data_IF_665827464214
#
_entry.id   IF_665827464214
#
_cell.length_a   1.000
_cell.length_b   1.000
_cell.length_c   1.000
_cell.angle_alpha   90.00
_cell.angle_beta   90.00
_cell.angle_gamma   90.00
#
_symmetry.space_group_name_H-M   'P 1'
#
loop_
_entity.id
_entity.type
_entity.pdbx_description
1 polymer ?
#
# COMPACT_ATOMS: atom_id res chain seq x y z
N UNK A 1 4.73 12.68 -3.94
CA UNK A 1 6.29 13.29 -3.72
C UNK A 1 6.38 12.40 -2.04
N UNK A 2 7.06 11.70 -1.89
CA UNK A 2 7.75 10.98 -0.53
C UNK A 2 8.47 9.61 -0.60
N UNK A 3 8.53 8.42 -1.96
CA UNK A 3 9.51 7.68 -1.59
C UNK A 3 10.48 7.59 -1.95
N UNK A 4 11.41 8.58 -2.15
CA UNK A 4 12.84 8.40 -2.43
C UNK A 4 12.93 8.64 -0.85
N UNK A 5 12.32 9.70 -0.02
CA UNK A 5 13.23 10.03 1.42
C UNK A 5 12.39 8.41 2.49
N UNK A 6 11.94 7.78 1.61
CA UNK A 6 11.19 6.93 3.00
C UNK A 6 11.63 5.43 2.67
N UNK A 7 12.12 5.72 0.86
CA UNK A 7 13.45 4.43 1.08
C UNK A 7 14.88 4.62 1.64
N UNK A 8 14.89 6.22 2.07
CA UNK A 8 16.11 6.42 2.52
C UNK A 8 16.56 6.62 3.94
N UNK A 9 15.09 7.00 4.57
CA UNK A 9 15.13 6.98 6.29
C UNK A 9 14.79 5.48 6.85
N UNK A 10 13.92 4.71 5.92
CA UNK A 10 13.61 2.98 6.72
C UNK A 10 14.71 2.49 7.09
N UNK A 11 15.79 2.39 6.73
CA UNK A 11 16.80 1.32 6.67
C UNK A 11 17.44 1.84 8.23
N UNK A 12 17.48 3.04 8.04
CA UNK A 12 18.13 4.18 9.64
C UNK A 12 17.16 3.96 10.47
N UNK A 13 15.74 4.10 10.68
CA UNK A 13 14.82 3.93 11.62
C UNK A 13 14.66 2.74 12.02
N UNK A 14 15.37 1.51 11.05
CA UNK A 14 14.81 0.03 11.73
C UNK A 14 16.29 0.05 12.56
N UNK A 15 17.06 0.24 11.79
CA UNK A 15 18.43 0.18 12.66
C UNK A 15 18.49 0.80 14.12
N UNK A 16 17.88 2.24 13.94
CA UNK A 16 18.01 2.57 15.32
C UNK A 16 17.03 2.33 15.87
N UNK A 17 15.65 2.14 15.56
CA UNK A 17 14.65 1.16 16.68
C UNK A 17 14.96 -0.23 17.06
N UNK A 18 15.60 -0.41 16.32
CA UNK A 18 15.64 -2.37 16.85
C UNK A 18 17.20 -1.59 17.37
N UNK A 19 17.91 -1.06 17.84
CA UNK A 19 19.22 -0.78 18.51
C UNK A 19 18.81 -0.99 19.77
N UNK A 20 17.81 0.34 19.70
CA UNK A 20 17.09 1.00 20.90
C UNK A 20 16.24 -0.50 21.43
N UNK A 21 15.17 -0.90 20.91
CA UNK A 21 14.39 -2.23 21.72
C UNK A 21 15.98 -3.48 22.01
N UNK A 22 17.18 -3.48 21.31
CA UNK A 22 17.97 -4.20 21.75
C UNK A 22 18.57 -3.98 22.95
N UNK A 23 19.00 -2.94 23.18
CA UNK A 23 19.32 -2.22 24.35
C UNK A 23 19.33 -2.16 25.80
N UNK A 24 17.92 -1.69 25.39
CA UNK A 24 16.34 -1.87 26.35
C UNK A 24 16.16 -2.66 26.85
N UNK A 25 15.80 -3.87 25.96
CA UNK A 25 15.57 -5.58 26.28
C UNK A 25 16.60 -6.19 27.03
N UNK A 26 18.19 -6.15 26.67
CA UNK A 26 19.13 -6.89 27.42
C UNK A 26 19.16 -6.26 29.02
N UNK A 27 18.30 -5.24 29.19
CA UNK A 27 18.27 -4.70 30.59
C UNK A 27 17.57 -5.80 31.32
N UNK A 28 16.69 -6.21 30.70
CA UNK A 28 15.53 -7.61 31.07
C UNK A 28 15.87 -8.85 31.42
N UNK A 29 17.16 -9.17 30.47
CA UNK A 29 17.71 -10.03 30.42
C UNK A 29 18.74 -10.23 31.84
N UNK A 30 19.14 -9.41 32.28
CA UNK A 30 20.20 -9.07 33.49
C UNK A 30 21.61 -8.79 32.85
N UNK A 31 21.22 -8.13 31.99
CA UNK A 31 23.04 -7.83 30.78
C UNK A 31 22.94 -6.47 31.16
N UNK A 32 23.17 -6.26 32.35
CA UNK A 32 23.55 -4.20 32.71
C UNK A 32 24.45 -3.92 31.72
N UNK A 33 23.83 -3.47 30.27
CA UNK A 33 24.25 -2.49 29.74
C UNK A 33 23.85 -1.22 30.00
N UNK A 34 22.94 -0.53 30.47
CA UNK A 34 22.71 0.57 31.34
C UNK A 34 22.56 0.56 32.60
N UNK A 35 23.11 1.57 33.39
CA UNK A 35 23.02 1.18 34.66
C UNK A 35 21.69 1.88 35.26
N UNK A 36 20.97 2.75 34.30
CA UNK A 36 19.76 3.28 35.00
C UNK A 36 18.37 2.46 34.41
N UNK A 37 17.50 2.10 35.19
CA UNK A 37 16.16 1.09 34.71
C UNK A 37 15.37 2.38 33.94
N UNK A 38 15.67 3.81 34.41
CA UNK A 38 14.46 4.61 33.63
C UNK A 38 15.41 4.63 32.00
N UNK A 39 16.24 4.65 31.82
CA UNK A 39 17.01 4.51 30.42
C UNK A 39 16.44 3.50 29.87
N UNK A 40 16.57 2.57 30.33
CA UNK A 40 16.47 1.10 29.46
C UNK A 40 15.01 0.88 29.36
N UNK A 41 13.73 1.45 30.37
CA UNK A 41 12.60 1.62 29.74
C UNK A 41 12.45 2.61 28.38
N UNK A 42 12.97 3.80 28.91
CA UNK A 42 12.89 5.15 27.43
C UNK A 42 13.32 4.72 26.71
N UNK A 43 14.68 3.89 26.37
CA UNK A 43 15.12 3.24 24.97
C UNK A 43 14.22 1.99 24.55
N UNK A 44 13.29 0.76 25.64
CA UNK A 44 12.61 0.20 25.05
C UNK A 44 11.34 0.87 24.14
N UNK A 45 10.93 1.35 24.71
CA UNK A 45 9.03 2.56 24.72
C UNK A 45 9.62 3.43 23.46
N UNK A 46 10.89 3.92 23.13
CA UNK A 46 11.30 4.67 22.36
C UNK A 46 11.49 4.05 21.05
N UNK A 47 12.24 2.36 20.70
CA UNK A 47 12.25 1.68 19.64
C UNK A 47 11.46 1.37 19.20
N UNK A 48 10.19 0.99 20.24
CA UNK A 48 8.78 0.44 19.97
C UNK A 48 8.22 1.21 19.11
N UNK A 49 8.25 2.61 19.39
CA UNK A 49 7.52 3.38 18.95
C UNK A 49 7.76 3.89 17.71
N UNK A 50 9.45 4.31 17.65
CA UNK A 50 9.77 4.21 15.90
C UNK A 50 9.57 2.75 15.06
N UNK A 51 9.50 1.69 15.82
CA UNK A 51 9.63 0.76 15.20
C UNK A 51 7.19 0.36 14.53
N UNK A 52 6.80 0.99 15.70
CA UNK A 52 5.63 0.97 15.39
C UNK A 52 4.72 1.54 14.43
N UNK A 53 5.62 3.26 14.49
CA UNK A 53 5.05 4.38 13.82
C UNK A 53 5.65 3.77 12.23
N UNK A 54 7.27 3.09 11.95
CA UNK A 54 7.22 2.77 10.74
C UNK A 54 6.28 1.44 10.53
N UNK A 55 5.71 0.89 10.77
CA UNK A 55 5.47 -0.36 10.17
C UNK A 55 3.48 0.00 10.32
N UNK A 56 3.23 1.25 10.91
CA UNK A 56 1.90 1.97 10.10
C UNK A 56 2.43 2.72 8.89
N UNK A 57 3.34 3.02 8.75
CA UNK A 57 3.69 3.88 7.74
C UNK A 57 3.51 2.98 6.08
N UNK A 58 4.60 1.72 6.51
CA UNK A 58 4.57 1.03 5.82
C UNK A 58 3.33 -0.35 5.42
N UNK A 59 2.47 -0.55 6.12
CA UNK A 59 1.69 -1.39 6.29
C UNK A 59 0.22 -0.37 5.62
N UNK A 60 0.09 1.12 6.31
CA UNK A 60 -0.41 2.00 5.28
C UNK A 60 -0.28 2.38 4.12
N UNK A 61 1.19 2.23 3.54
CA UNK A 61 1.68 2.69 2.63
C UNK A 61 1.05 2.03 1.57
N UNK A 62 0.45 2.85 1.06
CA UNK A 62 -0.30 2.71 -0.60
C UNK A 62 0.28 2.25 -1.85
N UNK A 63 1.48 2.14 -1.44
CA UNK A 63 2.25 1.40 -2.37
C UNK A 63 2.20 0.11 -2.89
N UNK A 64 1.85 -0.74 -1.68
CA UNK A 64 1.81 -2.11 -1.60
C UNK A 64 0.31 -2.30 -1.77
N UNK A 65 -0.68 -1.39 -1.68
CA UNK A 65 -1.76 -1.57 -2.56
C UNK A 65 -2.15 -1.60 -3.68
N UNK A 66 -1.79 -0.16 -4.19
CA UNK A 66 -1.70 0.27 -5.18
C UNK A 66 -0.61 -0.90 -6.55
N UNK A 67 0.01 -1.52 -5.91
CA UNK A 67 1.28 -2.39 -6.40
C UNK A 67 0.50 -3.49 -6.39
N UNK A 68 -0.78 -3.68 -5.61
CA UNK A 68 -0.98 -5.21 -5.41
C UNK A 68 -2.63 -4.93 -6.77
N UNK A 69 -2.63 -4.03 -6.88
CA UNK A 69 -4.12 -3.35 -7.13
C UNK A 69 -3.43 -3.41 -8.42
N UNK A 70 -2.24 -3.06 -9.38
CA UNK A 70 -1.56 -2.67 -10.53
C UNK A 70 -1.93 -4.02 -10.95
N UNK A 71 -1.41 -5.01 -10.28
CA UNK A 71 -1.22 -6.61 -10.43
C UNK A 71 -2.40 -7.13 -10.50
N UNK A 72 -3.41 -7.11 -9.94
CA UNK A 72 -4.73 -7.55 -10.27
C UNK A 72 -5.50 -7.13 -11.43
N UNK A 73 -4.90 -5.50 -11.85
CA UNK A 73 -5.73 -5.11 -12.98
C UNK A 73 -5.10 -5.66 -14.27
N UNK A 74 -3.76 -5.88 -13.73
CA UNK A 74 -3.39 -6.41 -15.16
C UNK A 74 -3.20 -7.75 -15.89
N UNK A 75 -3.53 -8.57 -14.15
CA UNK A 75 -4.52 -9.78 -14.74
C UNK A 75 -5.73 -9.79 -15.05
N UNK A 76 -6.95 -9.04 -14.45
CA UNK A 76 -7.99 -9.09 -15.05
C UNK A 76 -7.89 -8.98 -16.68
N UNK A 77 -7.07 -7.60 -16.89
CA UNK A 77 -7.36 -7.16 -18.34
C UNK A 77 -6.89 -8.70 -19.15
N UNK A 78 -5.47 -9.25 -18.92
CA UNK A 78 -5.20 -10.05 -19.63
C UNK A 78 -6.61 -11.88 -19.44
N UNK A 79 -7.23 -12.02 -18.78
CA UNK A 79 -8.28 -12.39 -18.68
C UNK A 79 -9.48 -12.37 -19.41
N UNK A 80 -9.55 -10.73 -19.20
CA UNK A 80 -10.56 -9.97 -20.52
C UNK A 80 -10.23 -10.33 -21.82
N UNK A 81 -8.74 -10.02 -22.48
CA UNK A 81 -8.57 -10.20 -23.36
C UNK A 81 -8.45 -11.76 -24.07
N UNK A 82 -8.16 -12.36 -22.92
CA UNK A 82 -7.99 -14.14 -23.52
C UNK A 82 -9.71 -14.78 -23.72
N UNK A 83 -10.50 -14.43 -22.74
CA UNK A 83 -11.96 -14.54 -23.07
C UNK A 83 -12.72 -13.96 -24.25
N UNK A 84 -12.34 -12.85 -24.71
CA UNK A 84 -12.87 -12.44 -25.57
C UNK A 84 -12.06 -12.21 -26.78
N UNK A 85 -11.30 -12.71 -27.48
CA UNK A 85 -10.17 -12.48 -28.61
C UNK A 85 -10.20 -12.54 -30.02
N UNK A 86 -12.09 -11.58 -30.23
CA UNK A 86 -12.50 -11.28 -31.25
C UNK A 86 -12.95 -9.80 -30.96
N UNK A 87 -12.98 -9.55 -29.67
CA UNK A 87 -12.95 -8.14 -29.36
C UNK A 87 -11.58 -7.35 -28.93
N UNK A 88 -10.23 -7.94 -29.66
CA UNK A 88 -9.45 -7.24 -29.99
C UNK A 88 -9.42 -6.91 -31.44
N UNK A 89 -10.05 -7.24 -32.14
CA UNK A 89 -9.95 -6.82 -33.75
C UNK A 89 -11.08 -6.17 -34.13
N UNK A 90 -12.50 -6.33 -33.39
CA UNK A 90 -13.26 -5.35 -33.10
C UNK A 90 -13.23 -4.57 -32.47
N UNK A 91 -13.63 -3.00 -32.98
CA UNK A 91 -13.69 -2.14 -31.75
C UNK A 91 -14.76 -2.34 -30.64
N UNK A 92 -15.28 -3.02 -29.87
CA UNK A 92 -15.72 -2.94 -28.83
C UNK A 92 -15.28 -3.32 -27.73
N UNK A 93 -14.56 -2.39 -27.79
CA UNK A 93 -13.51 -1.85 -26.39
C UNK A 93 -14.41 -1.64 -25.69
N UNK A 94 -16.21 -1.75 -25.27
CA UNK A 94 -16.93 -1.52 -24.35
C UNK A 94 -16.91 -3.11 -23.73
N UNK A 95 -16.50 -4.20 -23.97
CA UNK A 95 -16.82 -5.79 -23.79
C UNK A 95 -15.53 -6.18 -22.96
N UNK A 96 -14.58 -5.52 -23.02
CA UNK A 96 -13.46 -5.64 -22.46
C UNK A 96 -13.29 -4.75 -21.38
N UNK A 97 -13.90 -3.83 -21.49
CA UNK A 97 -13.86 -2.66 -20.62
C UNK A 97 -14.62 -3.24 -18.84
N UNK A 98 -15.68 -3.53 -19.34
CA UNK A 98 -17.18 -4.76 -18.49
C UNK A 98 -16.31 -5.92 -17.93
N UNK A 99 -15.83 -6.56 -18.57
CA UNK A 99 -14.78 -7.89 -18.47
C UNK A 99 -13.89 -7.28 -17.12
N UNK A 100 -13.12 -6.45 -17.65
CA UNK A 100 -12.00 -6.15 -16.63
C UNK A 100 -12.89 -5.32 -15.27
N UNK A 101 -13.95 -4.48 -15.77
CA UNK A 101 -14.34 -3.96 -14.28
C UNK A 101 -14.90 -5.00 -13.34
N UNK A 102 -15.72 -5.87 -13.98
CA UNK A 102 -16.32 -7.17 -13.37
C UNK A 102 -15.57 -7.84 -12.73
N UNK A 103 -14.26 -8.47 -12.97
CA UNK A 103 -12.82 -8.77 -12.63
C UNK A 103 -12.90 -8.05 -11.26
N UNK A 104 -12.48 -6.85 -11.33
CA UNK A 104 -11.42 -6.04 -10.35
C UNK A 104 -12.72 -6.04 -9.28
N UNK A 105 -14.33 -6.16 -9.67
CA UNK A 105 -15.26 -5.92 -8.67
C UNK A 105 -15.28 -7.43 -7.67
N UNK A 106 -15.14 -8.66 -8.44
CA UNK A 106 -15.20 -9.37 -8.10
C UNK A 106 -14.01 -10.19 -6.90
N UNK A 107 -13.01 -9.11 -6.61
CA UNK A 107 -11.60 -9.38 -6.25
C UNK A 107 -11.64 -7.92 -5.50
N UNK A 108 -12.50 -7.54 -5.29
CA UNK A 108 -12.98 -6.57 -4.26
C UNK A 108 -12.50 -5.02 -4.16
N UNK A 109 -12.72 -4.31 -5.79
CA UNK A 109 -12.55 -2.99 -5.95
C UNK A 109 -13.57 -2.43 -6.77
N UNK A 110 -14.21 -1.43 -6.44
CA UNK A 110 -14.92 -0.99 -7.34
C UNK A 110 -14.85 0.10 -8.18
N UNK A 111 -15.22 -0.40 -9.00
CA UNK A 111 -14.67 1.39 -10.14
C UNK A 111 -15.59 2.71 -9.85
N UNK A 112 -14.41 4.08 -9.37
CA UNK A 112 -14.47 4.96 -9.14
C UNK A 112 -13.86 6.24 -10.25
N UNK A 113 -14.86 6.72 -11.10
CA UNK A 113 -14.58 7.96 -12.09
C UNK A 113 -14.53 9.31 -11.84
N UNK A 114 -14.68 9.48 -10.60
CA UNK A 114 -14.09 10.63 -9.77
C UNK A 114 -12.81 11.55 -9.95
N UNK A 115 -12.35 10.88 -10.12
CA UNK A 115 -10.72 11.29 -9.83
C UNK A 115 -10.27 11.41 -10.97
N UNK A 116 -9.27 12.65 -10.81
CA UNK A 116 -9.22 13.31 -12.25
C UNK A 116 -8.28 12.86 -13.53
N UNK A 117 -7.40 11.95 -13.13
CA UNK A 117 -6.96 11.00 -13.92
C UNK A 117 -7.63 9.83 -14.61
N UNK A 118 -9.01 9.60 -14.39
CA UNK A 118 -9.82 9.19 -15.09
C UNK A 118 -11.25 9.75 -16.03
N UNK A 119 -10.89 10.99 -15.75
CA UNK A 119 -11.62 11.53 -16.51
C UNK A 119 -10.85 12.18 -17.61
N UNK A 120 -9.16 12.01 -18.19
CA UNK A 120 -8.83 12.27 -18.84
C UNK A 120 -8.25 11.02 -19.97
N UNK A 121 -8.26 9.90 -19.08
CA UNK A 121 -8.32 8.43 -19.72
C UNK A 121 -9.38 7.49 -18.86
N UNK A 122 -10.56 7.23 -19.63
CA UNK A 122 -11.58 6.71 -19.20
C UNK A 122 -10.99 5.19 -19.71
N UNK A 123 -10.04 4.09 -18.98
CA UNK A 123 -9.82 3.12 -19.49
C UNK A 123 -9.80 2.12 -18.10
N UNK A 124 -10.65 1.13 -18.60
CA UNK A 124 -10.52 -0.05 -17.45
C UNK A 124 -9.35 -0.90 -16.79
N UNK A 125 -8.38 -0.25 -17.67
CA UNK A 125 -7.14 -0.63 -16.98
C UNK A 125 -6.16 0.29 -16.38
N UNK A 126 -6.66 1.37 -16.17
CA UNK A 126 -6.44 2.69 -15.18
C UNK A 126 -6.95 2.13 -13.58
N UNK A 127 -5.63 2.06 -13.00
CA UNK A 127 -5.55 1.55 -11.43
C UNK A 127 -6.24 2.35 -10.83
N UNK A 128 -6.08 3.71 -11.12
CA UNK A 128 -6.50 4.76 -10.37
C UNK A 128 -8.21 5.40 -10.54
N UNK A 129 -8.42 4.44 -11.22
CA UNK A 129 -10.20 4.19 -11.52
C UNK A 129 -10.88 3.52 -10.48
N UNK A 130 -10.13 2.40 -9.88
CA UNK A 130 -10.57 1.97 -8.39
C UNK A 130 -9.95 2.08 -6.98
N UNK A 131 -10.93 1.97 -6.17
CA UNK A 131 -11.12 1.29 -4.86
C UNK A 131 -11.31 0.35 -4.41
N UNK A 132 -10.86 0.20 -2.99
CA UNK A 132 -11.03 -1.00 -2.40
C UNK A 132 -12.59 -1.46 -2.02
N UNK A 133 -13.46 -2.02 -1.97
CA UNK A 133 -14.65 -2.28 -1.25
C UNK A 133 -14.70 -2.58 0.48
N UNK A 134 -13.33 -2.24 1.35
CA UNK A 134 -13.36 -2.81 2.43
C UNK A 134 -13.12 -0.85 2.80
N UNK A 135 -14.23 -0.96 4.12
CA UNK A 135 -14.12 0.90 3.89
C UNK A 135 -12.73 1.54 4.83
N UNK A 136 -12.42 0.46 6.01
CA UNK A 136 -10.86 1.17 6.00
C UNK A 136 -9.61 1.16 5.11
N UNK A 137 -9.44 0.41 4.06
CA UNK A 137 -8.92 0.32 2.82
C UNK A 137 -8.79 2.04 1.63
N UNK A 138 -10.40 1.70 1.84
CA UNK A 138 -11.01 2.58 1.38
C UNK A 138 -10.47 4.08 1.99
N UNK A 139 -10.79 4.25 2.89
CA UNK A 139 -10.59 5.69 3.03
C UNK A 139 -9.37 5.93 2.99
N UNK A 140 -8.24 5.31 3.45
CA UNK A 140 -6.61 5.03 3.23
C UNK A 140 -6.59 5.91 1.53
N UNK A 141 -6.56 5.02 0.79
CA UNK A 141 -7.01 4.81 -0.25
C UNK A 141 -7.71 6.33 -0.60
N UNK A 142 -8.46 6.84 -0.49
CA UNK A 142 -9.45 8.07 -1.06
C UNK A 142 -8.61 9.16 -0.79
N UNK A 143 -8.24 9.08 0.77
CA UNK A 143 -7.33 10.51 1.51
C UNK A 143 -6.12 10.24 0.80
N UNK A 144 -5.67 9.29 0.39
CA UNK A 144 -3.90 9.63 -0.21
C UNK A 144 -4.40 10.37 -1.65
N UNK A 145 -5.29 9.63 -2.29
CA UNK A 145 -5.38 9.64 -3.93
C UNK A 145 -6.18 11.46 -4.09
N UNK A 146 -6.29 11.98 -3.19
CA UNK A 146 -6.78 13.55 -3.17
C UNK A 146 -5.59 14.38 -3.21
N UNK A 147 -4.31 13.83 -2.63
CA UNK A 147 -3.26 14.51 -2.36
C UNK A 147 -1.74 14.25 -3.52
N UNK A 148 -2.48 13.27 -4.87
CA UNK A 148 -1.73 13.14 -5.96
C UNK A 148 -2.80 13.47 -7.00
#
# INVERSE_FOLDING_TARGET
MNQDLAVFIVPFAVVIGGGLVAVGGLYFINIRFVNNAGLAVASLVGGAAILGVLEIILAGSATAFFKAQQVQTSLCELQGESAHPEARRSADRDIIHKAIVACMNDTGYEWFAEHHQCKSATVATNPYCYLPASGFDRAVTAFQLRFE
#
